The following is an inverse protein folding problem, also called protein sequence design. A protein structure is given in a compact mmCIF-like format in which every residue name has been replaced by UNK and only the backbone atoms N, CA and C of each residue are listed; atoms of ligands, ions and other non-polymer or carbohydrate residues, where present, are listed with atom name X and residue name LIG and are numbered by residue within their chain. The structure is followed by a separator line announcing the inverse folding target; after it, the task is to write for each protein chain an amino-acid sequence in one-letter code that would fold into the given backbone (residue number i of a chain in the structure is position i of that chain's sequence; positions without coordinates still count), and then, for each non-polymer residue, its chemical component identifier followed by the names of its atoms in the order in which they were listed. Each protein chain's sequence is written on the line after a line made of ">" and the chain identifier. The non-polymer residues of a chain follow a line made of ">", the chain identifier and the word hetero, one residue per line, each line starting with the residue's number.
data_IF_607418254390
#
_entry.id   IF_607418254390
#
_cell.length_a   1.000
_cell.length_b   1.000
_cell.length_c   1.000
_cell.angle_alpha   90.00
_cell.angle_beta   90.00
_cell.angle_gamma   90.00
#
_symmetry.space_group_name_H-M   'P 1'
#
loop_
_entity.id
_entity.type
_entity.pdbx_description
1 polymer ?
#
# COMPACT_ATOMS: atom_id res chain seq x y z
N UNK A 1 9.67 -3.34 10.81
CA UNK A 1 9.94 -1.93 10.56
C UNK A 1 8.65 -1.54 9.62
N UNK A 2 8.24 -0.10 10.04
CA UNK A 2 7.30 0.42 8.70
C UNK A 2 7.86 1.83 8.94
N UNK A 3 7.33 1.95 7.74
CA UNK A 3 7.17 3.73 6.66
C UNK A 3 6.03 3.81 6.78
N UNK A 4 5.59 4.46 8.05
CA UNK A 4 4.10 5.09 8.04
C UNK A 4 3.80 5.91 9.94
N UNK A 5 5.10 5.75 10.67
CA UNK A 5 4.65 6.93 11.76
C UNK A 5 5.54 7.99 11.65
N UNK A 6 5.87 8.53 10.44
CA UNK A 6 5.92 10.01 10.24
C UNK A 6 4.69 10.34 9.57
N UNK A 7 3.98 9.59 9.41
CA UNK A 7 2.80 9.92 8.56
C UNK A 7 1.68 10.31 9.43
N UNK A 8 1.70 9.50 10.61
CA UNK A 8 0.92 9.78 11.70
C UNK A 8 0.73 10.67 12.82
N UNK A 9 2.39 10.85 12.83
CA UNK A 9 2.72 11.92 13.56
C UNK A 9 2.99 13.50 12.52
N UNK A 10 2.36 13.16 11.70
CA UNK A 10 2.34 14.65 10.50
C UNK A 10 3.32 15.13 9.97
N UNK A 11 4.52 14.27 9.83
CA UNK A 11 6.01 14.71 9.36
C UNK A 11 6.06 14.54 7.42
N UNK A 12 5.04 13.21 7.93
CA UNK A 12 5.25 13.08 6.04
C UNK A 12 3.59 12.80 5.87
N UNK A 13 3.63 12.63 4.66
CA UNK A 13 2.21 12.44 4.20
C UNK A 13 2.13 10.93 3.12
N UNK A 14 1.27 10.34 3.24
CA UNK A 14 0.83 9.15 2.57
C UNK A 14 0.57 9.54 0.67
N UNK A 15 -0.20 10.71 0.27
CA UNK A 15 0.15 11.30 -0.92
C UNK A 15 1.21 11.77 -1.45
N UNK A 16 1.10 11.47 -2.79
CA UNK A 16 2.19 12.24 -3.83
C UNK A 16 2.00 13.52 -3.90
N UNK A 17 1.12 13.92 -4.13
CA UNK A 17 0.80 15.54 -4.54
C UNK A 17 0.00 16.42 -3.27
N UNK A 18 -0.20 17.46 -3.00
CA UNK A 18 -0.49 18.77 -2.36
C UNK A 18 -2.21 18.74 -2.67
N UNK A 19 -2.15 18.69 -4.48
CA UNK A 19 -3.73 18.84 -4.70
C UNK A 19 -4.52 18.09 -4.68
N UNK A 20 -4.99 17.48 -3.73
CA UNK A 20 -6.08 16.44 -2.94
C UNK A 20 -7.52 16.80 -3.35
N UNK A 21 -7.67 17.86 -4.06
CA UNK A 21 -8.92 17.96 -4.88
C UNK A 21 -9.58 17.88 -5.91
N UNK A 22 -8.28 17.89 -6.99
CA UNK A 22 -8.44 17.62 -8.31
C UNK A 22 -7.82 16.20 -8.80
N UNK A 23 -6.81 15.29 -8.52
CA UNK A 23 -6.98 14.13 -8.44
C UNK A 23 -7.88 13.40 -8.29
N UNK A 24 -7.83 12.48 -9.50
CA UNK A 24 -8.87 11.21 -9.29
C UNK A 24 -8.57 9.94 -10.39
N UNK A 25 -8.51 8.62 -9.21
CA UNK A 25 -7.59 7.87 -9.23
C UNK A 25 -7.58 7.18 -11.04
N UNK A 26 -8.50 7.15 -11.66
CA UNK A 26 -8.60 6.74 -12.69
C UNK A 26 -8.57 7.53 -14.32
N UNK A 27 -8.67 8.91 -13.92
CA UNK A 27 -8.50 9.64 -14.20
C UNK A 27 -7.04 10.71 -14.95
N UNK A 28 -6.04 11.16 -13.48
CA UNK A 28 -5.04 12.07 -13.60
C UNK A 28 -4.12 11.15 -13.90
N UNK A 29 -3.21 11.75 -14.97
CA UNK A 29 -2.17 10.92 -15.11
C UNK A 29 -1.51 11.62 -14.34
N UNK A 30 -0.61 10.73 -13.29
CA UNK A 30 0.03 11.30 -12.00
C UNK A 30 1.39 11.42 -12.67
N UNK A 31 2.18 11.39 -13.57
CA UNK A 31 3.67 11.61 -13.96
C UNK A 31 3.56 13.33 -14.26
N UNK A 32 2.49 13.62 -14.50
CA UNK A 32 2.26 15.17 -15.02
C UNK A 32 2.04 15.98 -13.29
N UNK A 33 2.05 15.37 -12.17
CA UNK A 33 1.75 15.66 -10.97
C UNK A 33 3.16 16.53 -10.46
N UNK A 34 2.81 17.51 -9.68
CA UNK A 34 4.13 18.52 -8.67
C UNK A 34 4.28 17.32 -7.84
N UNK A 35 5.52 16.34 -7.46
CA UNK A 35 5.72 16.05 -6.32
C UNK A 35 5.36 17.18 -4.72
N UNK A 36 4.46 15.81 -3.90
CA UNK A 36 4.89 16.60 -1.99
C UNK A 36 5.96 16.43 -1.71
N UNK A 37 7.04 17.04 -1.42
CA UNK A 37 8.40 16.86 -0.62
C UNK A 37 8.23 16.02 0.71
N UNK A 38 7.15 16.24 1.48
CA UNK A 38 6.66 15.12 2.48
C UNK A 38 6.51 14.01 1.90
N UNK A 39 6.15 13.58 0.66
CA UNK A 39 5.78 12.14 0.56
C UNK A 39 6.72 11.26 1.24
N UNK A 40 5.95 10.53 2.09
CA UNK A 40 7.09 9.15 2.90
C UNK A 40 7.41 8.10 1.91
N UNK A 41 6.91 7.57 1.14
CA UNK A 41 7.00 6.03 0.31
C UNK A 41 8.19 6.55 -0.80
N UNK A 42 8.63 7.97 -1.39
CA UNK A 42 10.02 8.11 -2.04
C UNK A 42 11.33 7.00 -1.83
N UNK A 43 11.88 6.67 -3.31
CA UNK A 43 12.99 6.15 -3.08
C UNK A 43 13.63 6.45 -1.81
N UNK A 44 13.75 7.74 -1.70
CA UNK A 44 15.43 8.51 -0.97
C UNK A 44 15.03 8.04 0.47
N UNK A 45 13.78 8.35 1.02
CA UNK A 45 13.24 8.00 2.62
C UNK A 45 13.09 6.61 2.36
N UNK A 46 12.44 5.46 1.20
CA UNK A 46 12.43 4.54 2.00
C UNK A 46 13.86 3.38 1.72
N UNK A 47 14.98 4.13 0.91
CA UNK A 47 16.17 3.61 1.05
C UNK A 47 17.15 3.99 2.43
N UNK A 48 16.76 5.22 3.02
CA UNK A 48 17.32 5.23 4.29
C UNK A 48 16.53 4.50 5.84
N UNK A 49 15.10 3.84 5.39
CA UNK A 49 14.69 3.09 6.62
C UNK A 49 15.02 1.47 5.94
N UNK A 50 15.61 1.40 4.57
CA UNK A 50 16.18 0.22 4.69
C UNK A 50 17.03 -0.37 5.27
N UNK A 51 18.33 0.48 4.71
CA UNK A 51 19.69 1.45 5.96
C UNK A 51 19.25 1.28 7.23
N UNK A 52 18.51 1.78 7.58
CA UNK A 52 18.03 1.63 9.39
C UNK A 52 18.04 0.10 9.30
N UNK A 53 16.81 -0.38 8.93
CA UNK A 53 16.36 -1.65 9.19
C UNK A 53 17.79 -2.82 9.55
N UNK A 54 18.71 -2.23 8.02
CA UNK A 54 19.93 -3.81 7.99
C UNK A 54 20.66 -3.50 9.14
N UNK A 55 20.89 -2.03 9.73
CA UNK A 55 22.31 -1.47 10.65
C UNK A 55 21.25 -2.04 12.26
N UNK A 56 19.91 -2.25 12.55
CA UNK A 56 19.01 -2.51 14.04
C UNK A 56 18.81 -4.02 13.76
N UNK A 57 19.41 -4.75 12.63
CA UNK A 57 18.96 -5.99 12.99
C UNK A 57 17.18 -6.37 12.15
N UNK A 58 16.71 -5.44 11.83
CA UNK A 58 15.02 -5.73 10.80
C UNK A 58 15.16 -6.69 10.57
N UNK A 59 14.02 -7.82 9.93
CA UNK A 59 14.33 -9.02 8.96
C UNK A 59 13.42 -7.89 7.55
N UNK A 60 12.64 -7.32 8.22
CA UNK A 60 11.69 -6.66 6.93
C UNK A 60 11.43 -5.21 7.23
N UNK A 61 11.15 -4.50 6.14
CA UNK A 61 10.47 -3.01 6.39
C UNK A 61 9.02 -2.97 5.63
N UNK A 62 7.72 -2.80 6.03
CA UNK A 62 6.48 -1.99 5.48
C UNK A 62 6.67 -0.62 4.95
N UNK A 63 5.95 -0.57 3.69
CA UNK A 63 6.11 0.83 3.31
C UNK A 63 4.69 1.07 2.98
N UNK A 64 3.95 1.86 3.86
CA UNK A 64 2.66 2.39 3.30
C UNK A 64 2.65 3.72 2.30
N UNK A 65 1.72 4.00 1.91
CA UNK A 65 1.66 5.36 0.25
C UNK A 65 2.74 4.70 -0.75
N UNK A 66 2.86 3.49 -1.25
CA UNK A 66 3.56 3.08 -2.36
C UNK A 66 2.80 3.48 -3.47
N UNK A 67 1.46 3.02 -3.40
CA UNK A 67 0.64 2.76 -4.67
C UNK A 67 -0.51 4.10 -4.74
N UNK A 68 -0.70 4.81 -5.71
CA UNK A 68 -1.25 5.71 -6.39
C UNK A 68 -2.94 5.72 -5.81
N UNK A 69 -3.75 6.81 -5.00
CA UNK A 69 -4.79 6.63 -4.74
C UNK A 69 -5.08 7.87 -3.13
N UNK A 70 -3.99 7.78 -1.88
CA UNK A 70 -3.85 8.72 -1.45
C UNK A 70 -4.96 9.89 -1.42
N UNK A 71 -4.64 10.72 -2.33
CA UNK A 71 -5.27 11.56 -2.63
C UNK A 71 -6.65 11.81 -2.16
N UNK A 72 -7.07 11.22 -2.53
CA UNK A 72 -8.66 10.89 -2.78
C UNK A 72 -9.49 9.88 -1.92
N UNK A 73 -8.40 9.60 -0.47
CA UNK A 73 -9.13 8.37 0.53
C UNK A 73 -10.04 9.21 1.70
N UNK A 74 -9.14 10.41 2.22
CA UNK A 74 -9.59 10.84 3.57
C UNK A 74 -11.10 11.53 3.21
N UNK A 75 -11.93 11.14 3.99
CA UNK A 75 -13.49 11.45 4.24
C UNK A 75 -13.95 10.98 3.09
N UNK A 76 -13.90 10.00 2.24
CA UNK A 76 -14.74 10.03 1.02
C UNK A 76 -14.92 8.92 0.95
N UNK A 77 -16.07 7.99 1.22
CA UNK A 77 -16.84 6.72 0.96
C UNK A 77 -16.93 6.24 -0.27
N UNK A 78 -16.11 6.05 -1.17
CA UNK A 78 -16.09 5.17 -2.42
C UNK A 78 -15.72 3.95 -2.56
N UNK A 79 -16.10 3.45 -3.23
CA UNK A 79 -15.83 1.87 -3.68
C UNK A 79 -14.38 1.63 -4.99
N UNK A 80 -13.91 2.75 -4.83
CA UNK A 80 -12.19 3.10 -6.15
C UNK A 80 -11.66 4.13 -5.25
N UNK A 81 -11.24 3.56 -4.30
CA UNK A 81 -10.33 4.43 -3.87
C UNK A 81 -8.41 4.03 -3.95
N UNK A 82 -8.37 3.06 -3.46
CA UNK A 82 -6.85 2.90 -4.41
C UNK A 82 -6.71 1.90 -5.55
N UNK A 83 -5.37 2.16 -6.35
CA UNK A 83 -4.72 1.27 -7.41
C UNK A 83 -3.90 0.33 -7.06
N UNK A 84 -4.09 -0.83 -6.71
CA UNK A 84 -2.93 -1.97 -5.84
C UNK A 84 -2.13 -2.41 -7.12
N UNK A 85 -2.06 -1.75 -8.07
CA UNK A 85 -1.04 -2.17 -9.20
C UNK A 85 -0.28 -1.32 -9.37
N UNK A 86 -0.10 0.17 -8.99
CA UNK A 86 0.54 1.51 -9.53
C UNK A 86 1.29 2.25 -8.56
N UNK A 87 2.64 1.66 -8.89
CA UNK A 87 3.27 2.89 -7.56
C UNK A 87 3.40 4.39 -8.35
N UNK A 88 3.26 5.25 -6.76
CA UNK A 88 3.85 6.91 -7.16
C UNK A 88 5.16 7.08 -8.48
N UNK A 89 5.00 7.75 -8.60
CA UNK A 89 5.94 8.07 -9.78
C UNK A 89 7.83 8.27 -9.23
N UNK A 90 7.21 8.58 -7.81
CA UNK A 90 8.43 8.94 -7.12
C UNK A 90 9.28 7.37 -5.76
N UNK A 91 8.28 6.14 -6.28
CA UNK A 91 8.04 4.95 -5.81
C UNK A 91 8.84 4.08 -6.78
N UNK A 92 10.08 3.53 -6.67
CA UNK A 92 10.21 3.03 -7.88
C UNK A 92 10.67 0.85 -7.06
N UNK A 93 10.02 -0.18 -7.41
CA UNK A 93 9.60 -1.07 -7.26
C UNK A 93 10.63 -1.75 -7.04
N UNK A 94 11.38 -1.54 -8.16
CA UNK A 94 12.23 -2.55 -9.04
C UNK A 94 13.60 -2.70 -8.19
N UNK A 95 13.97 -1.11 -8.46
CA UNK A 95 14.66 -0.62 -7.40
C UNK A 95 15.13 -0.82 -5.77
N UNK A 96 14.02 -0.36 -5.25
CA UNK A 96 14.27 -0.64 -4.07
C UNK A 96 14.16 -2.09 -3.01
N UNK A 97 13.42 -3.06 -4.30
CA UNK A 97 13.52 -4.30 -4.11
C UNK A 97 15.20 -5.08 -4.04
N UNK A 98 15.40 -4.58 -4.69
CA UNK A 98 16.80 -4.71 -5.38
C UNK A 98 17.83 -4.50 -4.13
N UNK A 99 17.89 -2.80 -3.67
CA UNK A 99 18.19 -2.40 -2.38
C UNK A 99 18.40 -2.87 -1.67
N UNK A 100 17.09 -3.12 -1.17
CA UNK A 100 16.67 -4.33 0.68
C UNK A 100 17.49 -5.55 0.25
N UNK A 101 17.28 -6.29 -0.78
CA UNK A 101 17.95 -7.24 -1.11
C UNK A 101 19.34 -7.51 -0.57
N UNK A 102 20.07 -6.61 -1.00
CA UNK A 102 21.34 -6.20 -0.82
C UNK A 102 21.97 -6.45 0.33
N UNK A 103 21.01 -5.22 1.22
CA UNK A 103 21.02 -5.15 2.19
C UNK A 103 20.08 -6.09 3.26
N UNK A 104 20.11 -7.02 2.97
CA UNK A 104 19.66 -8.72 3.69
C UNK A 104 18.26 -8.15 4.21
N UNK A 105 17.54 -7.01 3.73
CA UNK A 105 16.13 -6.54 4.28
C UNK A 105 15.06 -7.45 3.26
N UNK A 106 13.75 -7.76 3.63
CA UNK A 106 12.81 -8.22 2.73
C UNK A 106 11.79 -6.89 2.63
N UNK A 107 10.96 -6.28 1.80
CA UNK A 107 10.28 -5.79 1.82
C UNK A 107 8.69 -6.18 1.59
N UNK A 108 7.67 -5.81 2.56
CA UNK A 108 6.66 -6.32 3.19
C UNK A 108 6.10 -5.06 1.85
N UNK A 109 4.92 -5.67 1.33
CA UNK A 109 3.72 -5.31 0.34
C UNK A 109 2.95 -4.54 1.38
N UNK A 110 1.93 -3.46 1.21
CA UNK A 110 0.81 -2.55 1.71
C UNK A 110 -0.56 -2.83 1.03
N UNK A 111 -1.56 -2.92 1.51
CA UNK A 111 -2.38 -3.42 0.54
C UNK A 111 -4.13 -2.84 1.25
N UNK A 112 -4.00 -1.09 1.61
CA UNK A 112 -4.67 -0.22 2.32
C UNK A 112 -6.10 -0.02 1.61
N UNK A 113 -7.18 -1.21 2.32
CA UNK A 113 -8.00 -1.37 1.03
C UNK A 113 -9.49 -0.13 1.39
N UNK A 114 -9.09 0.56 2.39
CA UNK A 114 -10.36 1.47 2.94
C UNK A 114 -11.76 0.75 3.37
N UNK A 115 -11.85 -0.31 4.03
CA UNK A 115 -13.31 -0.81 3.41
C UNK A 115 -14.14 -0.94 2.42
N UNK A 116 -13.04 -0.86 1.23
CA UNK A 116 -13.57 -1.13 0.26
C UNK A 116 -13.17 -2.23 -0.95
N UNK A 117 -14.06 -3.52 -0.14
CA UNK A 117 -13.65 -4.75 -0.61
C UNK A 117 -14.17 -5.13 -1.72
N UNK A 118 -14.78 -4.77 -2.53
CA UNK A 118 -15.14 -4.88 -4.17
C UNK A 118 -14.09 -4.98 -5.19
N UNK A 119 -13.63 -3.21 -4.38
CA UNK A 119 -12.36 -2.88 -5.27
C UNK A 119 -11.20 -3.63 -5.22
N UNK A 120 -10.55 -4.40 -3.62
CA UNK A 120 -9.78 -5.36 -3.35
C UNK A 120 -9.87 -6.40 -4.19
N UNK A 121 -10.45 -7.16 -3.92
CA UNK A 121 -11.03 -8.36 -4.53
C UNK A 121 -10.94 -8.05 -5.83
N UNK A 122 -11.36 -7.60 -6.79
CA UNK A 122 -11.71 -7.37 -7.93
C UNK A 122 -9.76 -7.21 -8.58
N UNK A 123 -9.00 -6.60 -7.52
CA UNK A 123 -7.56 -6.19 -7.92
C UNK A 123 -6.75 -7.64 -7.39
N UNK A 124 -7.12 -8.33 -6.91
CA UNK A 124 -6.62 -8.94 -5.48
C UNK A 124 -5.20 -10.11 -6.30
N UNK A 125 -6.03 -10.79 -7.75
CA UNK A 125 -4.83 -12.10 -8.47
C UNK A 125 -4.03 -11.09 -9.06
N UNK A 126 -4.02 -10.11 -9.76
CA UNK A 126 -3.15 -9.17 -10.54
C UNK A 126 -1.94 -8.24 -9.46
N UNK A 127 -2.73 -7.79 -8.21
CA UNK A 127 -1.91 -7.58 -7.01
C UNK A 127 -0.97 -8.15 -6.54
N UNK A 128 -1.36 -9.84 -6.18
CA UNK A 128 -0.52 -10.75 -5.83
C UNK A 128 0.46 -11.51 -6.85
N UNK A 129 0.29 -10.88 -8.22
CA UNK A 129 1.09 -11.24 -9.34
C UNK A 129 1.97 -10.41 -9.48
N UNK A 130 1.36 -9.19 -9.63
CA UNK A 130 2.46 -8.37 -9.39
C UNK A 130 3.68 -7.96 -8.15
N UNK A 131 3.30 -8.71 -6.66
CA UNK A 131 3.88 -9.39 -5.95
C UNK A 131 5.04 -9.89 -5.85
N UNK A 132 4.68 -11.28 -6.38
CA UNK A 132 5.37 -12.28 -7.10
C UNK A 132 6.49 -12.30 -7.80
N UNK A 133 6.17 -11.23 -9.16
CA UNK A 133 7.11 -10.93 -10.20
C UNK A 133 8.34 -9.88 -9.23
N UNK A 134 8.25 -9.22 -8.23
CA UNK A 134 8.89 -7.94 -7.94
C UNK A 134 10.23 -9.01 -5.89
N UNK A 135 9.00 -10.29 -5.94
CA UNK A 135 9.74 -11.14 -5.02
C UNK A 135 9.60 -10.63 -3.44
N UNK A 136 8.11 -10.00 -3.45
CA UNK A 136 7.63 -9.54 -2.33
C UNK A 136 6.83 -11.51 -1.52
N UNK A 137 7.42 -11.17 -0.17
CA UNK A 137 7.08 -12.41 0.33
C UNK A 137 5.87 -12.27 1.43
N UNK A 138 5.33 -11.28 1.68
CA UNK A 138 4.44 -10.94 3.08
C UNK A 138 3.49 -9.65 2.32
N UNK A 139 2.64 -9.61 2.80
CA UNK A 139 1.70 -8.70 3.06
C UNK A 139 1.32 -7.66 3.82
N UNK A 140 1.18 -7.13 4.26
CA UNK A 140 0.17 -6.03 5.21
C UNK A 140 -1.43 -5.63 4.35
N UNK A 141 -2.67 -6.21 4.64
CA UNK A 141 -3.72 -6.08 3.83
C UNK A 141 -4.61 -5.42 5.56
N UNK A 142 -5.39 -4.56 4.87
CA UNK A 142 -6.44 -3.93 6.17
C UNK A 142 -7.04 -3.00 5.41
N UNK A 143 -8.17 -2.70 6.76
CA UNK A 143 -9.39 -1.50 5.80
C UNK A 143 -9.00 -0.92 7.54
N UNK A 144 -9.59 0.42 6.81
CA UNK A 144 -10.33 1.24 7.93
C UNK A 144 -11.57 2.29 8.24
N UNK A 145 -12.62 1.70 8.90
CA UNK A 145 -14.13 2.47 8.32
C UNK A 145 -15.19 1.16 8.03
N UNK A 146 -15.84 2.04 7.66
CA UNK A 146 -17.30 1.20 7.91
C UNK A 146 -16.85 0.69 6.08
N UNK A 147 -17.45 -1.23 5.70
CA UNK A 147 -17.18 -1.48 4.71
C UNK A 147 -18.00 -1.19 3.52
N UNK A 148 -17.66 -0.62 2.24
CA UNK A 148 -18.81 -0.54 1.26
C UNK A 148 -18.25 -2.15 0.21
N UNK A 149 -19.71 -2.16 -0.24
CA UNK A 149 -21.23 -1.56 -0.09
C UNK A 149 -21.89 -1.55 1.18
N UNK A 150 -21.43 -2.52 2.39
CA UNK A 150 -22.66 -3.02 2.93
C UNK A 150 -23.08 -2.03 4.21
N UNK A 151 -22.02 -1.29 4.45
CA UNK A 151 -21.81 -0.16 5.65
C UNK A 151 -21.40 -1.01 7.03
N UNK A 152 -20.96 -2.03 6.72
CA UNK A 152 -20.83 -2.83 8.08
C UNK A 152 -19.53 -2.12 8.69
N UNK A 153 -19.34 -1.91 9.97
CA UNK A 153 -18.01 -1.95 10.81
C UNK A 153 -17.00 -3.18 10.41
N UNK A 154 -15.85 -2.08 10.33
CA UNK A 154 -14.48 -3.34 9.77
C UNK A 154 -14.56 -4.60 11.04
N UNK A 155 -14.57 -4.45 12.01
CA UNK A 155 -15.07 -5.49 13.62
C UNK A 155 -16.67 -6.43 13.50
N UNK A 156 -16.99 -6.18 12.82
CA UNK A 156 -18.40 -7.35 12.62
C UNK A 156 -18.15 -8.29 11.92
N UNK A 157 -18.77 -9.19 12.85
CA UNK A 157 -18.85 -10.40 11.92
C UNK A 157 -18.31 -11.10 10.64
N UNK A 158 -19.49 -9.86 10.13
CA UNK A 158 -19.57 -10.72 8.24
C UNK A 158 -18.08 -10.06 8.12
N UNK A 159 -17.39 -8.95 8.31
CA UNK A 159 -15.72 -8.87 8.25
C UNK A 159 -15.22 -9.74 8.44
N UNK A 160 -15.02 -9.94 9.73
CA UNK A 160 -14.13 -11.24 9.81
C UNK A 160 -14.05 -12.26 9.29
N UNK A 161 -15.69 -13.17 8.89
CA UNK A 161 -15.91 -13.89 7.77
C UNK A 161 -15.50 -13.50 6.93
N UNK A 162 -15.35 -12.95 6.06
CA UNK A 162 -14.71 -12.26 4.65
C UNK A 162 -13.27 -12.22 4.82
N UNK A 163 -12.72 -11.89 5.80
CA UNK A 163 -10.90 -11.34 5.62
C UNK A 163 -10.54 -13.04 5.99
N UNK A 164 -11.22 -13.57 6.80
CA UNK A 164 -10.78 -15.02 6.82
C UNK A 164 -10.79 -15.45 5.44
N UNK A 165 -11.64 -15.47 4.63
CA UNK A 165 -12.13 -16.04 3.25
C UNK A 165 -10.73 -15.57 2.19
N UNK A 166 -10.79 -14.37 2.11
CA UNK A 166 -9.20 -13.66 1.74
C UNK A 166 -8.66 -13.81 1.91
N UNK A 167 -7.88 -14.37 3.09
CA UNK A 167 -6.76 -14.91 3.75
C UNK A 167 -6.58 -16.49 3.44
N UNK A 168 -7.65 -17.33 3.24
CA UNK A 168 -7.30 -18.67 3.02
C UNK A 168 -7.29 -18.50 1.24
N UNK A 169 -7.97 -18.16 0.57
CA UNK A 169 -7.93 -17.92 -0.84
C UNK A 169 -6.24 -17.51 -1.46
N UNK A 170 -5.75 -16.38 -0.55
CA UNK A 170 -4.34 -16.40 -0.87
C UNK A 170 -3.06 -17.18 -0.48
N UNK A 171 -3.53 -18.47 1.00
CA UNK A 171 -2.82 -19.06 1.00
C UNK A 171 -2.52 -20.45 -0.18
N UNK A 172 -3.36 -20.08 -0.66
CA UNK A 172 -3.80 -21.27 -1.50
C UNK A 172 -3.08 -21.19 -3.06
N UNK A 173 -2.73 -20.08 -3.17
CA UNK A 173 -2.37 -19.32 -4.30
C UNK A 173 -0.54 -19.85 -4.35
N UNK A 174 0.07 -20.26 -2.97
CA UNK A 174 1.57 -20.72 -2.93
C UNK A 174 1.97 -21.84 -2.82
N UNK A 175 0.76 -23.12 -2.97
CA UNK A 175 0.90 -24.19 -3.16
C UNK A 175 0.99 -24.82 -4.81
N UNK A 176 1.56 -24.12 -5.79
CA UNK A 176 1.52 -24.38 -7.03
C UNK A 176 2.76 -23.71 -7.42
#
# INVERSE_FOLDING_TARGET
>A
MGVWWEMITGQSTWWYTNDLSSVRINETNYDELEPNDSHAANNKKVMRYIDFAAQHGFDALLVEGWNIGWEDWFNKKKDYVFDFLTPYPDFDIEKLNNYAKEKGISLMMHHETSGAIRNYERHMDEAYSLMNKHGYKSVKSGYVGRIIPAGERHYGQYMVDHYICLLYTSDAADDN
#
